data_IF_635947789289
#
_entry.id   IF_635947789289
#
_cell.length_a   1.000
_cell.length_b   1.000
_cell.length_c   1.000
_cell.angle_alpha   90.00
_cell.angle_beta   90.00
_cell.angle_gamma   90.00
#
_symmetry.space_group_name_H-M   'P 1'
#
loop_
_entity.id
_entity.type
_entity.pdbx_description
1 polymer ?
#
# COMPACT_ATOMS: atom_id res chain seq x y z
N UNK A 1 6.60 -13.18 -1.86
CA UNK A 1 7.05 -12.34 -0.88
C UNK A 1 5.30 -11.28 -1.02
N UNK A 2 4.96 -11.22 -0.06
CA UNK A 2 3.65 -10.40 -0.18
C UNK A 2 3.45 -9.51 1.03
N UNK A 3 3.00 -8.10 0.77
CA UNK A 3 2.74 -7.09 1.75
C UNK A 3 1.36 -7.11 2.47
N UNK A 4 1.47 -7.44 3.92
CA UNK A 4 0.27 -7.64 4.70
C UNK A 4 -0.77 -7.08 4.16
N UNK A 5 -0.95 -6.34 4.00
CA UNK A 5 -2.52 -5.62 3.31
C UNK A 5 -2.81 -6.66 2.62
N UNK A 6 -2.17 -7.29 1.60
CA UNK A 6 -2.30 -8.22 0.32
C UNK A 6 -2.77 -9.52 0.86
N UNK A 7 -2.31 -10.08 1.76
CA UNK A 7 -2.30 -11.64 2.80
C UNK A 7 -3.47 -11.21 3.18
N UNK A 8 -4.10 -10.64 3.85
CA UNK A 8 -5.28 -10.26 4.10
C UNK A 8 -6.43 -10.16 3.17
N UNK A 9 -5.96 -9.12 2.26
CA UNK A 9 -7.45 -8.42 1.49
C UNK A 9 -7.57 -9.71 0.21
N UNK A 10 -6.57 -10.47 -0.37
CA UNK A 10 -6.91 -11.69 -1.10
C UNK A 10 -6.46 -13.01 -0.59
N UNK A 11 -7.13 -13.32 0.76
CA UNK A 11 -6.93 -14.24 0.93
C UNK A 11 -6.30 -15.52 1.42
N UNK A 12 -4.43 -15.06 1.03
CA UNK A 12 -3.51 -15.40 0.88
C UNK A 12 -3.39 -16.25 2.08
N UNK A 13 -3.47 -15.53 3.39
CA UNK A 13 -3.38 -16.05 4.66
C UNK A 13 -4.31 -17.32 5.04
N UNK A 14 -5.16 -18.08 3.64
CA UNK A 14 -6.17 -19.08 4.32
C UNK A 14 -4.90 -20.13 3.87
N UNK A 15 -4.08 -20.03 2.48
CA UNK A 15 -3.45 -21.53 2.19
C UNK A 15 -1.90 -20.71 2.38
N UNK A 16 -1.52 -19.65 2.93
CA UNK A 16 -0.27 -19.53 3.51
C UNK A 16 0.27 -18.71 4.95
N UNK A 17 0.32 -19.81 5.65
CA UNK A 17 0.70 -19.97 7.16
C UNK A 17 2.15 -19.40 7.47
N UNK A 18 2.61 -19.16 6.77
CA UNK A 18 4.59 -18.49 7.00
C UNK A 18 4.61 -17.14 6.34
N UNK A 19 4.93 -16.36 6.83
CA UNK A 19 6.10 -15.39 5.98
C UNK A 19 6.85 -14.76 6.74
N UNK A 20 7.50 -13.74 5.77
CA UNK A 20 9.59 -13.58 6.48
C UNK A 20 9.25 -12.15 6.31
N UNK A 21 9.38 -11.33 7.80
CA UNK A 21 9.40 -10.02 7.47
C UNK A 21 10.51 -9.05 7.66
N UNK A 22 11.39 -8.51 7.28
CA UNK A 22 12.39 -7.76 7.07
C UNK A 22 12.14 -6.67 7.67
N UNK A 23 12.59 -5.95 9.36
CA UNK A 23 11.88 -4.19 9.46
C UNK A 23 12.50 -3.58 8.53
N UNK A 24 13.35 -3.45 7.76
CA UNK A 24 13.84 -2.21 7.07
C UNK A 24 13.17 -2.88 5.43
N UNK A 25 12.57 -3.33 5.47
CA UNK A 25 11.89 -4.10 3.77
C UNK A 25 12.78 -4.52 2.94
N UNK A 26 12.28 -5.69 2.48
CA UNK A 26 13.29 -6.14 0.91
C UNK A 26 13.10 -5.42 0.20
N UNK A 27 11.24 -4.93 -0.74
CA UNK A 27 11.55 -4.46 -2.06
C UNK A 27 10.68 -3.62 -1.47
N UNK A 28 9.81 -2.55 -2.60
CA UNK A 28 8.81 -1.79 -2.50
C UNK A 28 8.57 -2.02 -4.47
N UNK A 29 7.14 -1.70 -4.71
CA UNK A 29 6.91 -1.50 -6.20
C UNK A 29 6.23 -0.18 -5.83
N UNK A 30 6.31 0.06 -7.66
CA UNK A 30 5.92 2.16 -6.93
C UNK A 30 4.34 1.62 -7.87
N UNK A 31 3.53 2.57 -7.12
CA UNK A 31 2.31 2.79 -8.12
C UNK A 31 2.94 4.09 -8.74
N UNK A 32 1.92 4.59 -9.89
CA UNK A 32 1.76 5.56 -10.65
C UNK A 32 0.16 6.04 -10.50
N UNK A 33 -0.66 7.22 -10.19
CA UNK A 33 -1.42 7.51 -10.24
C UNK A 33 -1.92 8.70 -11.86
N UNK A 34 -1.83 8.41 -13.08
CA UNK A 34 -1.78 9.24 -13.68
C UNK A 34 -3.09 9.75 -14.33
N UNK A 35 -3.40 10.68 -15.09
CA UNK A 35 -4.39 11.47 -15.52
C UNK A 35 -4.03 10.97 -17.11
N UNK A 36 -5.33 11.13 -18.28
CA UNK A 36 -5.11 11.52 -19.67
C UNK A 36 -4.87 13.23 -19.66
N UNK A 37 -3.90 13.43 -20.77
CA UNK A 37 -3.57 14.85 -21.00
C UNK A 37 -4.62 15.63 -21.39
N UNK A 38 -5.51 15.14 -22.48
CA UNK A 38 -6.68 15.62 -23.51
C UNK A 38 -7.68 15.82 -22.40
N UNK A 39 -8.33 14.70 -21.51
CA UNK A 39 -9.22 14.81 -20.24
C UNK A 39 -8.55 15.72 -19.32
N UNK A 40 -7.60 16.05 -19.06
CA UNK A 40 -7.41 17.14 -18.00
C UNK A 40 -7.79 18.20 -18.52
N UNK A 41 -6.93 18.70 -19.49
CA UNK A 41 -7.50 20.08 -20.97
C UNK A 41 -8.76 19.93 -20.56
N UNK A 42 -9.75 19.67 -20.87
CA UNK A 42 -11.35 19.55 -21.10
C UNK A 42 -12.24 19.67 -19.59
N UNK A 43 -11.00 19.54 -18.56
CA UNK A 43 -11.68 20.18 -17.29
C UNK A 43 -12.12 21.36 -17.23
N UNK A 44 -13.05 21.89 -16.61
CA UNK A 44 -13.00 23.59 -15.93
C UNK A 44 -12.00 23.63 -15.00
N UNK A 45 -11.58 25.30 -15.19
CA UNK A 45 -10.99 25.72 -13.94
C UNK A 45 -11.00 25.49 -12.69
N UNK A 46 -12.23 25.33 -11.87
CA UNK A 46 -12.31 24.54 -10.67
C UNK A 46 -12.34 23.64 -10.61
N UNK A 47 -12.01 22.56 -11.79
CA UNK A 47 -12.25 21.13 -11.39
C UNK A 47 -10.51 21.51 -11.52
N UNK A 48 -9.53 21.40 -12.50
CA UNK A 48 -8.24 21.69 -12.32
C UNK A 48 -7.72 22.09 -11.09
N UNK A 49 -8.25 23.45 -10.59
CA UNK A 49 -7.67 23.52 -9.16
C UNK A 49 -7.49 22.79 -8.18
N UNK A 50 -9.00 21.74 -8.17
CA UNK A 50 -9.15 20.57 -6.98
C UNK A 50 -7.91 19.32 -7.42
N UNK A 51 -7.58 18.86 -8.58
CA UNK A 51 -6.88 17.91 -9.42
C UNK A 51 -5.41 18.42 -8.82
N UNK A 52 -5.13 19.25 -9.30
CA UNK A 52 -4.24 20.05 -8.77
C UNK A 52 -3.37 19.79 -7.31
N UNK A 53 -4.67 20.31 -6.39
CA UNK A 53 -4.71 20.68 -5.03
C UNK A 53 -4.64 19.15 -4.13
N UNK A 54 -4.96 18.48 -5.17
CA UNK A 54 -4.93 16.84 -4.22
C UNK A 54 -3.59 15.93 -5.18
N UNK A 55 -2.62 16.17 -6.16
CA UNK A 55 -1.31 15.52 -6.89
C UNK A 55 -0.48 15.46 -6.26
N UNK A 56 0.52 15.30 -6.54
CA UNK A 56 1.87 15.31 -6.17
C UNK A 56 2.55 15.26 -4.72
N UNK A 57 3.50 15.62 -3.71
CA UNK A 57 4.50 15.04 -3.13
C UNK A 57 3.40 14.81 -1.55
N UNK A 58 2.33 15.65 -1.35
CA UNK A 58 1.56 15.35 -0.63
C UNK A 58 0.56 14.46 -0.79
N UNK A 59 -0.13 14.12 -1.75
CA UNK A 59 -0.93 12.89 -2.18
C UNK A 59 0.47 12.22 -2.05
N UNK A 60 1.14 11.79 -2.69
CA UNK A 60 2.21 10.68 -2.39
C UNK A 60 2.13 10.03 -1.35
N UNK A 61 2.94 11.20 -0.54
CA UNK A 61 2.82 11.09 1.41
C UNK A 61 1.52 10.27 2.19
N UNK A 62 0.21 10.86 1.72
CA UNK A 62 -0.98 10.70 2.14
C UNK A 62 -1.06 9.13 1.69
N UNK A 63 -1.07 8.76 0.29
CA UNK A 63 -0.83 7.47 -0.14
C UNK A 63 -0.49 6.48 0.70
N UNK A 64 1.30 6.83 0.72
CA UNK A 64 1.97 5.73 1.17
C UNK A 64 1.51 5.71 2.64
N UNK A 65 1.02 6.52 3.89
CA UNK A 65 0.30 6.41 5.12
C UNK A 65 -0.76 5.66 5.14
N UNK A 66 -1.63 5.43 4.19
CA UNK A 66 -2.70 4.47 3.75
C UNK A 66 -2.05 3.24 3.83
N UNK A 67 -1.09 3.08 2.88
CA UNK A 67 -0.11 1.71 2.86
C UNK A 67 0.07 1.54 3.98
N UNK A 68 0.93 2.08 4.47
CA UNK A 68 1.26 1.67 6.22
C UNK A 68 0.37 1.08 6.74
N UNK A 69 -0.93 1.69 7.01
CA UNK A 69 -1.91 1.46 8.27
C UNK A 69 -2.56 0.22 7.41
N UNK A 70 -2.60 -0.21 6.14
CA UNK A 70 -3.47 -1.03 5.66
C UNK A 70 -2.60 -2.60 6.26
N UNK A 71 -0.91 -2.09 5.93
CA UNK A 71 -0.23 -3.22 5.91
C UNK A 71 -0.02 -3.90 7.43
N UNK A 72 -0.08 -2.92 8.27
CA UNK A 72 -0.56 -2.96 9.98
C UNK A 72 -1.56 -3.60 10.00
N UNK A 73 -3.09 -3.48 9.87
CA UNK A 73 -4.13 -4.24 9.27
C UNK A 73 -3.92 -5.52 9.24
N UNK A 74 -3.76 -5.98 8.05
CA UNK A 74 -3.29 -7.18 7.17
C UNK A 74 -2.67 -7.96 8.30
N UNK A 75 -1.72 -7.53 8.88
CA UNK A 75 -0.44 -8.07 9.86
C UNK A 75 -1.13 -8.49 11.23
N UNK A 76 -2.43 -7.72 11.83
CA UNK A 76 -3.34 -8.26 13.09
C UNK A 76 -4.18 -9.02 12.20
N UNK A 77 -4.46 -9.23 11.35
CA UNK A 77 -5.39 -10.29 10.64
C UNK A 77 -4.64 -11.63 10.70
N UNK A 78 -3.47 -11.30 9.82
CA UNK A 78 -2.74 -12.85 9.70
C UNK A 78 -2.17 -12.89 10.70
N UNK A 79 -2.38 -12.43 12.29
CA UNK A 79 -1.99 -13.05 13.22
C UNK A 79 -3.03 -13.79 13.92
N UNK A 80 -4.51 -12.74 14.01
CA UNK A 80 -5.63 -13.32 14.59
C UNK A 80 -6.31 -14.77 14.00
N UNK A 81 -5.18 -15.15 12.43
CA UNK A 81 -5.57 -16.84 11.78
C UNK A 81 -4.84 -17.48 11.93
N UNK A 82 -4.08 -17.51 13.35
CA UNK A 82 -2.79 -18.00 13.57
C UNK A 82 -1.52 -18.10 12.47
N UNK A 83 -1.33 -16.83 11.54
CA UNK A 83 -0.02 -16.82 10.77
C UNK A 83 1.29 -16.54 11.55
N UNK A 84 2.53 -17.34 11.07
CA UNK A 84 3.42 -17.39 11.71
C UNK A 84 4.89 -15.88 11.31
N UNK A 85 4.77 -15.24 11.49
CA UNK A 85 5.77 -14.20 10.95
C UNK A 85 7.07 -14.30 11.46
N UNK A 86 8.29 -14.80 10.97
CA UNK A 86 9.30 -14.21 11.81
C UNK A 86 9.76 -13.39 11.45
N UNK A 87 10.23 -12.42 12.02
CA UNK A 87 10.63 -11.11 11.93
C UNK A 87 12.12 -11.84 11.41
N UNK A 88 12.94 -11.39 10.37
CA UNK A 88 14.18 -11.58 10.40
C UNK A 88 14.89 -10.42 11.09
N UNK A 89 15.63 -11.29 12.39
CA UNK A 89 16.92 -10.88 13.36
C UNK A 89 17.86 -10.97 12.35
N UNK A 90 18.20 -9.95 12.02
CA UNK A 90 19.45 -9.76 11.21
C UNK A 90 20.28 -9.08 12.55
N UNK A 91 21.69 -10.25 12.82
CA UNK A 91 22.33 -10.35 13.96
C UNK A 91 23.65 -9.00 13.70
#
# INVERSE_FOLDING_TARGET
MFPMETMYAFKVAEVAKYTFRNPEGMYTTAFGLIMNADSYDDLSAAHKKCIDGMTGVDMARRVGKWWDEADELGYEKFAEMGGVGDRCQCR
#
